data_IF_540516183420
#
_entry.id   IF_540516183420
#
_cell.length_a   1.000
_cell.length_b   1.000
_cell.length_c   1.000
_cell.angle_alpha   90.00
_cell.angle_beta   90.00
_cell.angle_gamma   90.00
#
_symmetry.space_group_name_H-M   'P 1'
#
loop_
_entity.id
_entity.type
_entity.pdbx_description
1 polymer ?
#
# COMPACT_ATOMS: atom_id res chain seq x y z
N UNK A 1 -22.57 36.18 15.73
CA UNK A 1 -21.12 35.57 15.08
C UNK A 1 -21.04 34.68 14.40
N UNK A 2 -20.47 35.62 13.33
CA UNK A 2 -20.34 35.06 11.55
C UNK A 2 -19.33 33.94 11.68
N UNK A 3 -19.95 32.86 11.12
CA UNK A 3 -18.90 31.43 10.38
C UNK A 3 -18.11 31.72 9.48
N UNK A 4 -16.87 31.95 9.39
CA UNK A 4 -16.22 32.13 8.28
C UNK A 4 -16.13 30.32 7.72
N UNK A 5 -16.53 30.68 6.67
CA UNK A 5 -16.48 29.80 5.51
C UNK A 5 -14.54 29.40 5.35
N UNK A 6 -14.86 28.41 5.36
CA UNK A 6 -12.97 27.89 4.92
C UNK A 6 -12.94 27.48 3.10
N UNK A 7 -12.33 28.34 2.60
CA UNK A 7 -11.97 28.27 1.36
C UNK A 7 -10.89 27.07 1.21
N UNK A 8 -11.60 25.95 0.80
CA UNK A 8 -10.04 25.19 1.07
C UNK A 8 -9.63 25.40 -0.80
N UNK A 9 -8.45 25.09 -0.89
CA UNK A 9 -7.92 25.42 -2.57
C UNK A 9 -8.60 24.73 -3.60
N UNK A 10 -8.91 24.60 -4.74
CA UNK A 10 -9.38 23.99 -5.42
C UNK A 10 -8.06 23.03 -6.24
N UNK A 11 -7.83 21.69 -5.69
CA UNK A 11 -6.72 20.66 -6.50
C UNK A 11 -7.19 20.83 -8.42
N UNK A 12 -5.82 21.39 -8.63
CA UNK A 12 -5.98 20.61 -9.98
C UNK A 12 -6.04 19.07 -10.61
N UNK A 13 -7.22 18.38 -10.48
CA UNK A 13 -7.10 17.72 -11.05
C UNK A 13 -6.49 17.64 -12.46
N UNK A 14 -5.30 16.69 -13.10
CA UNK A 14 -4.82 16.18 -13.91
C UNK A 14 -6.03 15.43 -14.78
N UNK A 15 -6.97 15.51 -15.73
CA UNK A 15 -7.07 13.74 -15.86
C UNK A 15 -6.36 13.72 -17.20
N UNK A 16 -5.67 12.51 -16.68
CA UNK A 16 -5.03 11.82 -18.37
C UNK A 16 -6.01 11.20 -18.96
N UNK A 17 -6.63 11.44 -19.82
CA UNK A 17 -7.26 10.11 -21.10
C UNK A 17 -6.35 9.77 -21.94
N UNK A 18 -6.00 7.98 -21.43
CA UNK A 18 -5.38 7.17 -22.71
C UNK A 18 -6.17 6.71 -23.43
N UNK A 19 -5.94 7.15 -24.82
CA UNK A 19 -6.56 6.86 -25.74
C UNK A 19 -6.33 5.34 -26.31
N UNK A 20 -6.93 4.33 -26.14
CA UNK A 20 -7.24 3.20 -26.43
C UNK A 20 -7.85 3.21 -27.91
N UNK A 21 -7.54 2.88 -28.93
CA UNK A 21 -8.01 2.32 -30.32
C UNK A 21 -8.59 1.38 -30.06
N UNK A 22 -10.31 1.24 -29.83
CA UNK A 22 -11.08 -0.01 -30.24
C UNK A 22 -12.23 -0.03 -29.88
N UNK A 23 -13.44 0.17 -30.26
CA UNK A 23 -14.59 0.30 -29.60
C UNK A 23 -14.60 -1.70 -29.00
N UNK A 24 -14.67 -1.52 -27.69
CA UNK A 24 -15.65 -2.33 -26.61
C UNK A 24 -15.70 -2.02 -25.61
N UNK A 25 -16.62 -2.32 -25.31
CA UNK A 25 -17.33 -2.15 -23.53
C UNK A 25 -15.67 -1.88 -22.72
N UNK A 26 -15.08 -0.40 -22.59
CA UNK A 26 -13.89 -0.32 -21.43
C UNK A 26 -14.68 -1.09 -20.00
N UNK A 27 -14.28 -2.43 -19.84
CA UNK A 27 -13.71 -3.04 -19.02
C UNK A 27 -12.75 -1.72 -17.99
N UNK A 28 -13.93 -1.66 -16.57
CA UNK A 28 -12.65 -0.82 -15.40
C UNK A 28 -11.46 -1.93 -15.51
N UNK A 29 -10.49 -1.15 -16.32
CA UNK A 29 -9.40 -1.69 -16.06
C UNK A 29 -7.84 -1.34 -15.45
N UNK A 30 -7.54 -1.90 -14.50
CA UNK A 30 -6.52 -1.41 -13.70
C UNK A 30 -5.34 -1.48 -14.52
N UNK A 31 -4.35 -0.87 -14.45
CA UNK A 31 -3.15 -0.56 -15.79
C UNK A 31 -1.73 -0.32 -14.52
N UNK A 32 -1.94 0.41 -13.28
CA UNK A 32 -0.71 0.45 -12.69
C UNK A 32 -0.84 -0.57 -11.49
N UNK A 33 0.03 -1.11 -11.10
CA UNK A 33 0.20 -1.89 -9.75
C UNK A 33 1.69 -1.15 -8.76
N UNK A 34 0.86 -0.34 -7.94
CA UNK A 34 1.59 0.16 -7.02
C UNK A 34 1.95 0.01 -6.12
N UNK A 35 1.97 -1.31 -5.43
CA UNK A 35 2.96 -1.92 -4.66
C UNK A 35 3.82 -3.58 -5.13
N UNK A 36 5.01 -3.49 -5.34
CA UNK A 36 5.99 -4.63 -5.48
C UNK A 36 7.11 -4.33 -5.13
N UNK A 37 7.92 -5.91 -5.05
CA UNK A 37 9.09 -6.12 -4.51
C UNK A 37 9.97 -6.78 -5.83
N UNK A 38 11.45 -6.84 -5.24
CA UNK A 38 12.14 -7.20 -6.13
C UNK A 38 13.57 -8.30 -4.92
N UNK A 39 14.65 -8.56 -5.75
CA UNK A 39 15.38 -8.86 -5.01
C UNK A 39 16.22 -7.85 -4.08
N UNK A 40 15.88 -6.47 -3.89
CA UNK A 40 16.63 -5.88 -3.38
C UNK A 40 15.72 -5.54 -1.42
N UNK A 41 14.27 -6.56 -1.27
CA UNK A 41 13.26 -6.89 -0.41
C UNK A 41 13.98 -8.19 0.08
N UNK A 42 14.82 -8.66 1.38
CA UNK A 42 14.75 -9.58 2.21
C UNK A 42 14.08 -10.79 1.86
N UNK A 43 12.81 -10.47 1.60
CA UNK A 43 11.85 -11.98 1.03
C UNK A 43 11.62 -11.99 -0.02
N UNK A 44 12.10 -11.55 -1.41
CA UNK A 44 11.70 -11.39 -2.66
C UNK A 44 13.22 -11.98 -3.26
N UNK A 45 13.38 -12.66 -3.86
CA UNK A 45 14.23 -13.56 -4.68
C UNK A 45 14.22 -13.57 -6.23
N UNK A 46 13.57 -12.51 -6.54
CA UNK A 46 13.19 -11.89 -8.52
C UNK A 46 13.89 -10.60 -8.61
N UNK A 47 14.29 -10.76 -9.62
CA UNK A 47 15.41 -9.85 -10.44
C UNK A 47 14.24 -8.76 -10.83
N UNK A 48 14.73 -7.49 -10.28
CA UNK A 48 14.18 -6.24 -10.52
C UNK A 48 13.93 -5.86 -12.08
N UNK A 49 14.36 -6.46 -13.32
CA UNK A 49 13.91 -6.63 -14.71
C UNK A 49 13.21 -7.91 -14.97
N UNK A 50 12.99 -9.06 -14.29
CA UNK A 50 11.92 -9.99 -14.38
C UNK A 50 10.78 -9.58 -13.84
N UNK A 51 10.36 -8.94 -12.92
CA UNK A 51 9.21 -8.15 -12.07
C UNK A 51 8.95 -7.08 -13.50
N UNK A 52 9.60 -5.94 -13.89
CA UNK A 52 9.44 -5.43 -15.46
C UNK A 52 9.28 -6.16 -16.56
N UNK A 53 10.13 -6.87 -16.66
CA UNK A 53 9.07 -8.02 -17.92
C UNK A 53 7.95 -8.59 -17.67
N UNK A 54 7.45 -9.12 -16.48
CA UNK A 54 6.26 -10.16 -16.36
C UNK A 54 4.65 -8.64 -16.12
N UNK A 55 5.41 -7.86 -15.94
CA UNK A 55 4.42 -6.33 -15.68
C UNK A 55 4.15 -5.95 -17.16
N UNK A 56 4.88 -5.87 -18.20
CA UNK A 56 5.05 -5.67 -19.94
C UNK A 56 3.84 -6.73 -20.14
N UNK A 57 4.18 -8.14 -19.52
CA UNK A 57 3.56 -9.08 -20.21
C UNK A 57 2.00 -8.99 -19.86
N UNK A 58 1.60 -8.60 -18.74
CA UNK A 58 0.46 -8.50 -18.03
C UNK A 58 -0.53 -6.98 -18.73
N UNK A 59 0.69 -6.93 -19.60
CA UNK A 59 -0.15 -5.26 -20.04
C UNK A 59 -0.14 -4.18 -19.45
N UNK A 60 0.38 -3.81 -18.06
CA UNK A 60 -0.02 -3.00 -17.04
C UNK A 60 1.18 -1.48 -18.35
N UNK A 61 0.23 -0.43 -17.73
CA UNK A 61 0.95 0.85 -18.23
C UNK A 61 2.19 1.61 -17.46
N UNK A 62 2.45 1.10 -15.81
CA UNK A 62 3.28 1.73 -15.00
C UNK A 62 3.19 0.52 -13.98
N UNK A 63 4.06 0.51 -12.95
CA UNK A 63 4.44 -0.10 -12.09
C UNK A 63 5.18 0.93 -11.02
N UNK A 64 5.68 0.79 -9.68
CA UNK A 64 5.93 1.87 -8.72
C UNK A 64 6.60 0.37 -7.84
N UNK A 65 8.05 -0.24 -7.66
CA UNK A 65 8.67 -1.30 -6.85
C UNK A 65 8.58 0.11 -5.92
N UNK A 66 8.43 -0.79 -4.36
CA UNK A 66 7.99 -0.67 -3.26
C UNK A 66 8.93 -1.29 -2.41
N UNK A 67 9.90 -1.16 -2.61
CA UNK A 67 11.47 -2.03 -1.62
C UNK A 67 11.08 -1.81 0.04
N UNK A 68 11.08 -2.95 0.84
CA UNK A 68 11.11 -3.02 2.04
C UNK A 68 11.88 -2.43 3.20
N UNK A 69 11.69 -1.00 3.51
CA UNK A 69 13.03 -0.82 5.01
C UNK A 69 12.11 -0.90 6.38
N UNK A 70 12.57 -1.99 7.25
CA UNK A 70 11.79 -2.35 8.43
C UNK A 70 13.17 -2.33 9.55
N UNK A 71 13.64 -1.11 9.43
CA UNK A 71 14.88 -0.71 10.51
C UNK A 71 14.28 -1.08 11.77
N UNK A 72 15.22 -1.56 12.53
CA UNK A 72 15.15 -2.44 13.88
C UNK A 72 13.88 -3.50 14.20
N UNK A 73 13.94 -4.41 13.17
CA UNK A 73 13.21 -5.42 12.67
C UNK A 73 13.55 -6.85 13.82
N UNK A 74 12.95 -7.23 14.17
CA UNK A 74 12.75 -8.44 15.44
C UNK A 74 14.06 -9.76 14.48
N UNK A 75 14.55 -10.38 15.30
CA UNK A 75 15.70 -11.36 14.85
C UNK A 75 14.27 -12.72 14.39
N UNK A 76 14.64 -12.94 13.27
CA UNK A 76 14.05 -13.91 12.54
C UNK A 76 14.51 -15.40 12.50
N UNK A 77 13.79 -16.50 12.17
CA UNK A 77 14.36 -17.60 12.47
C UNK A 77 15.60 -17.85 11.05
N UNK A 78 15.30 -16.88 10.28
CA UNK A 78 16.61 -17.11 8.84
C UNK A 78 17.76 -16.41 9.29
N UNK A 79 17.20 -15.36 10.35
CA UNK A 79 18.02 -13.91 10.24
C UNK A 79 18.36 -12.90 9.34
N UNK A 80 16.94 -12.91 8.77
CA UNK A 80 17.29 -11.97 7.24
C UNK A 80 16.72 -10.45 8.06
N UNK A 81 17.17 -9.66 7.57
CA UNK A 81 17.66 -8.57 8.23
C UNK A 81 16.35 -7.38 6.61
N UNK A 82 15.07 -6.63 6.79
CA UNK A 82 15.04 -5.90 6.40
C UNK A 82 15.43 -4.73 5.98
N UNK A 83 16.90 -4.78 6.07
CA UNK A 83 17.37 -3.24 5.35
C UNK A 83 17.97 -2.65 4.17
N UNK A 84 17.78 -1.55 3.80
CA UNK A 84 17.70 -1.67 1.86
C UNK A 84 19.08 -0.67 1.63
N UNK A 85 19.50 -2.26 0.78
CA UNK A 85 20.46 -1.14 -0.06
C UNK A 85 20.24 -0.17 -0.89
N UNK A 86 19.88 0.76 -0.60
CA UNK A 86 19.05 2.11 -1.08
C UNK A 86 19.95 2.51 -2.02
N UNK A 87 21.25 2.43 -1.98
CA UNK A 87 21.99 3.23 -3.51
C UNK A 87 21.69 2.03 -4.66
N UNK A 88 22.25 0.50 -4.22
CA UNK A 88 22.02 -0.18 -5.67
C UNK A 88 20.96 -0.51 -6.00
N UNK A 89 19.56 -0.38 -5.12
CA UNK A 89 18.12 -0.07 -5.30
C UNK A 89 17.82 0.85 -6.35
N UNK A 90 18.34 2.40 -6.07
CA UNK A 90 18.17 3.01 -7.01
C UNK A 90 18.89 3.68 -7.93
N UNK A 91 20.21 2.65 -8.19
CA UNK A 91 20.75 2.70 -8.97
C UNK A 91 20.45 1.71 -10.17
N UNK A 92 19.69 0.35 -9.86
CA UNK A 92 19.56 -0.74 -10.68
C UNK A 92 18.12 0.23 -11.36
N UNK A 93 17.32 0.54 -10.21
CA UNK A 93 15.62 0.97 -10.94
C UNK A 93 15.79 2.19 -12.17
N UNK A 94 17.08 3.15 -12.02
CA UNK A 94 16.51 4.39 -12.93
C UNK A 94 17.46 3.87 -14.17
N UNK A 95 18.18 2.78 -14.05
CA UNK A 95 19.12 2.03 -15.25
C UNK A 95 18.19 1.08 -16.03
N UNK A 96 17.36 -0.05 -14.84
CA UNK A 96 16.20 -0.15 -15.94
C UNK A 96 14.91 0.85 -16.57
N UNK A 97 14.59 1.81 -15.56
CA UNK A 97 13.84 2.46 -16.09
C UNK A 97 13.72 3.42 -17.73
N UNK A 98 15.33 3.66 -17.62
CA UNK A 98 16.20 4.27 -18.88
C UNK A 98 15.39 3.16 -20.33
N UNK A 99 16.40 2.06 -19.56
CA UNK A 99 15.79 0.85 -20.88
C UNK A 99 14.86 0.74 -21.07
N UNK A 100 13.14 0.55 -20.70
CA UNK A 100 12.29 0.46 -20.52
C UNK A 100 10.84 1.12 -20.70
N UNK A 101 11.70 2.32 -20.79
CA UNK A 101 10.81 3.95 -21.10
C UNK A 101 9.96 4.02 -22.08
N UNK A 102 10.34 2.83 -22.99
CA UNK A 102 8.56 2.92 -24.14
C UNK A 102 8.09 1.96 -24.02
N UNK A 103 8.43 1.27 -22.89
CA UNK A 103 7.41 -0.14 -23.11
C UNK A 103 6.48 0.07 -21.30
N UNK A 104 6.86 0.38 -20.31
CA UNK A 104 6.23 0.77 -19.17
C UNK A 104 7.34 1.38 -18.66
N UNK A 105 6.14 2.76 -18.04
CA UNK A 105 6.34 3.78 -17.05
C UNK A 105 6.74 2.98 -15.43
N UNK A 106 7.89 3.24 -15.07
CA UNK A 106 8.41 2.94 -13.87
C UNK A 106 8.67 3.67 -12.80
N UNK A 107 8.25 3.28 -10.91
CA UNK A 107 8.24 5.15 -10.45
C UNK A 107 9.21 4.25 -9.17
N UNK A 108 10.31 5.43 -8.57
CA UNK A 108 10.85 4.78 -7.20
C UNK A 108 9.92 5.14 -6.34
N UNK A 109 9.40 4.21 -5.30
CA UNK A 109 9.04 3.60 -4.75
C UNK A 109 9.77 3.32 -2.97
N UNK A 110 9.29 3.12 -2.46
CA UNK A 110 9.44 2.65 -0.78
C UNK A 110 8.10 2.20 -0.31
N UNK A 111 8.68 0.94 0.56
CA UNK A 111 7.74 1.11 1.65
C UNK A 111 8.31 0.42 2.48
N UNK A 112 7.62 1.54 4.00
CA UNK A 112 8.04 1.88 5.79
C UNK A 112 7.62 1.14 6.19
N UNK A 113 8.36 -0.03 6.87
CA UNK A 113 7.71 -0.68 8.21
C UNK A 113 8.13 0.44 9.25
N UNK A 114 6.61 1.03 9.47
CA UNK A 114 6.74 2.20 10.36
C UNK A 114 6.75 1.17 11.88
N UNK A 115 7.29 2.48 12.58
CA UNK A 115 7.47 2.10 13.90
C UNK A 115 7.84 3.37 15.02
N UNK A 116 7.31 3.91 16.23
CA UNK A 116 6.87 5.41 16.59
C UNK A 116 8.20 5.59 16.78
N UNK A 117 9.81 4.87 17.29
CA UNK A 117 10.76 5.46 17.55
C UNK A 117 11.67 5.63 16.19
N UNK A 118 10.99 5.54 15.02
CA UNK A 118 11.87 5.72 13.79
C UNK A 118 11.50 6.40 12.75
N UNK A 119 10.79 7.80 13.46
CA UNK A 119 9.81 8.30 12.93
C UNK A 119 10.80 9.68 12.65
N UNK A 120 11.98 10.21 12.63
CA UNK A 120 13.13 10.86 12.61
C UNK A 120 14.46 10.64 11.48
N UNK A 121 14.47 9.13 12.17
CA UNK A 121 15.04 7.88 10.66
C UNK A 121 14.22 8.58 9.72
N UNK A 122 12.84 8.02 9.43
CA UNK A 122 12.02 8.52 8.00
C UNK A 122 11.79 9.58 7.68
N UNK A 123 12.01 10.77 8.36
CA UNK A 123 12.04 12.30 7.92
C UNK A 123 13.44 12.45 7.47
N UNK A 124 14.04 12.03 7.61
CA UNK A 124 15.82 12.37 7.31
C UNK A 124 15.66 11.83 6.29
N UNK A 125 15.11 10.78 6.47
CA UNK A 125 15.13 9.63 4.69
C UNK A 125 14.37 10.66 3.48
N UNK A 126 13.45 10.73 3.79
CA UNK A 126 12.40 11.21 2.84
C UNK A 126 12.74 12.83 2.32
N UNK A 127 13.50 13.36 3.26
CA UNK A 127 14.41 15.03 2.96
C UNK A 127 15.20 14.38 2.00
N UNK A 128 15.98 13.35 2.00
CA UNK A 128 17.57 13.17 1.44
C UNK A 128 17.23 12.58 -0.01
N UNK A 129 15.98 11.91 -0.38
CA UNK A 129 15.80 10.89 -1.23
C UNK A 129 14.31 11.19 -1.89
N UNK A 130 14.67 11.46 -3.24
CA UNK A 130 13.39 12.07 -3.79
C UNK A 130 12.60 10.65 -4.54
N UNK A 131 11.83 9.43 -3.54
CA UNK A 131 10.97 9.00 -3.94
C UNK A 131 9.37 9.54 -4.58
N UNK A 132 9.27 8.79 -5.75
CA UNK A 132 7.99 8.95 -6.30
C UNK A 132 6.41 8.55 -5.17
N UNK A 133 6.60 7.67 -4.41
CA UNK A 133 5.61 7.46 -3.64
C UNK A 133 6.10 6.61 -2.54
N UNK A 134 5.54 6.59 -1.51
CA UNK A 134 5.66 6.46 0.03
C UNK A 134 4.42 5.50 0.28
N UNK A 135 4.67 3.78 1.15
CA UNK A 135 4.16 3.56 1.64
C UNK A 135 4.18 3.39 2.57
N UNK A 136 3.14 3.52 3.96
CA UNK A 136 3.68 3.28 5.50
C UNK A 136 3.05 2.20 6.06
N UNK A 137 3.70 0.94 6.21
CA UNK A 137 3.26 0.15 6.64
C UNK A 137 3.19 -0.46 7.87
N UNK A 138 2.59 -1.75 8.69
CA UNK A 138 2.46 -1.85 10.50
C UNK A 138 2.82 -3.35 9.89
N UNK A 139 4.45 -3.66 9.95
CA UNK A 139 4.73 -4.99 10.23
C UNK A 139 5.63 -5.16 11.41
N UNK A 140 5.77 -4.54 12.25
CA UNK A 140 6.33 -4.84 13.62
C UNK A 140 5.19 -4.09 14.83
N UNK A 141 4.58 -5.12 15.55
CA UNK A 141 3.98 -3.99 16.73
C UNK A 141 4.74 -4.89 18.00
N UNK A 142 4.63 -3.70 18.77
CA UNK A 142 5.89 -3.90 19.56
C UNK A 142 7.06 -4.97 20.13
N UNK A 143 7.71 -4.60 19.21
CA UNK A 143 8.74 -6.07 18.79
C UNK A 143 8.23 -7.54 18.57
N UNK A 144 6.99 -7.52 17.82
CA UNK A 144 6.62 -9.03 16.65
C UNK A 144 5.89 -8.33 15.87
N UNK A 145 6.67 -9.11 14.66
CA UNK A 145 5.72 -9.38 13.39
C UNK A 145 4.95 -10.65 13.86
N UNK A 146 3.41 -9.90 13.43
CA UNK A 146 2.19 -11.20 12.99
C UNK A 146 2.13 -12.26 12.36
N UNK A 147 3.41 -11.76 11.25
CA UNK A 147 3.73 -13.61 10.40
C UNK A 147 4.49 -14.49 11.22
N UNK A 148 5.30 -14.21 12.09
CA UNK A 148 5.66 -15.51 12.82
C UNK A 148 4.95 -15.99 13.82
N UNK A 149 3.50 -15.98 13.82
CA UNK A 149 2.84 -16.30 14.92
C UNK A 149 3.09 -16.11 16.18
N UNK A 150 4.17 -15.77 17.15
CA UNK A 150 4.52 -15.38 18.27
C UNK A 150 3.38 -14.66 18.73
N UNK A 151 3.34 -13.69 18.09
CA UNK A 151 2.32 -12.15 18.21
C UNK A 151 1.13 -12.88 18.79
N UNK A 152 0.34 -14.09 18.35
CA UNK A 152 -0.74 -14.99 18.71
C UNK A 152 -0.35 -16.02 19.73
N UNK A 153 0.84 -16.19 20.38
CA UNK A 153 0.76 -17.28 21.19
C UNK A 153 0.48 -16.81 22.55
N UNK A 154 -0.47 -17.77 22.85
CA UNK A 154 -1.13 -17.93 24.37
C UNK A 154 -2.37 -16.72 24.05
N UNK A 155 -2.68 -15.85 23.48
CA UNK A 155 -3.58 -14.44 23.81
C UNK A 155 -5.01 -14.83 22.39
N UNK A 156 -5.59 -14.13 22.93
CA UNK A 156 -7.14 -14.29 22.57
C UNK A 156 -6.80 -13.55 21.07
N UNK A 157 -7.00 -14.18 20.22
CA UNK A 157 -6.74 -13.09 18.63
C UNK A 157 -7.43 -12.50 18.57
N UNK A 158 -8.98 -11.76 18.96
CA UNK A 158 -9.23 -10.31 18.79
C UNK A 158 -8.53 -9.49 19.88
N UNK A 159 -8.09 -9.73 20.80
CA UNK A 159 -6.80 -8.81 21.30
C UNK A 159 -5.61 -7.72 20.71
N UNK A 160 -5.33 -9.71 20.05
CA UNK A 160 -4.55 -9.37 19.25
C UNK A 160 -4.95 -7.80 17.40
N UNK A 161 -5.77 -8.72 17.55
CA UNK A 161 -6.09 -7.88 16.58
C UNK A 161 -6.41 -6.00 16.66
N UNK A 162 -7.26 -6.09 18.03
CA UNK A 162 -6.89 -4.90 18.55
C UNK A 162 -5.75 -3.64 18.75
N UNK A 163 -4.54 -4.76 19.12
CA UNK A 163 -3.47 -4.38 19.77
C UNK A 163 -2.78 -3.99 17.87
N UNK A 164 -2.62 -4.52 17.23
CA UNK A 164 -2.57 -3.97 15.94
C UNK A 164 -2.80 -2.84 15.31
N UNK A 165 -4.55 -3.01 15.26
CA UNK A 165 -4.91 -1.54 15.42
C UNK A 165 -4.52 -0.57 15.79
N UNK A 166 -4.46 -0.35 17.28
CA UNK A 166 -4.14 0.23 17.95
C UNK A 166 -2.72 0.69 17.67
N UNK A 167 -1.87 0.37 17.59
CA UNK A 167 0.07 0.25 16.89
C UNK A 167 -0.11 0.98 15.39
N UNK A 168 -1.26 1.13 14.59
CA UNK A 168 -1.74 1.91 13.33
C UNK A 168 -1.67 3.49 14.08
N UNK A 169 -2.35 3.29 15.42
CA UNK A 169 -2.78 4.63 15.52
C UNK A 169 -1.43 5.71 16.28
N UNK A 170 -0.73 4.60 17.19
CA UNK A 170 0.82 4.95 17.35
C UNK A 170 1.62 5.57 16.33
N UNK A 171 1.58 4.57 15.01
CA UNK A 171 2.30 5.12 14.21
C UNK A 171 1.92 6.15 13.44
N UNK A 172 0.51 6.27 12.81
CA UNK A 172 -0.08 7.69 12.38
C UNK A 172 0.36 9.21 13.26
N UNK A 173 0.72 8.76 14.94
CA UNK A 173 0.69 10.11 15.65
C UNK A 173 1.93 10.52 15.54
N UNK A 174 2.86 9.33 15.45
CA UNK A 174 4.19 9.67 15.50
C UNK A 174 5.25 9.89 13.97
N UNK A 175 4.67 9.48 12.75
CA UNK A 175 5.01 9.45 11.25
C UNK A 175 3.91 9.67 10.67
N UNK A 176 3.71 10.26 9.60
CA UNK A 176 2.37 10.62 8.59
C UNK A 176 3.03 11.09 7.06
N UNK A 177 4.70 11.43 7.46
CA UNK A 177 4.54 11.89 6.10
C UNK A 177 5.15 10.63 4.95
N UNK A 178 3.99 9.61 4.95
CA UNK A 178 3.17 8.38 3.74
C UNK A 178 2.59 9.63 2.85
N UNK A 179 2.37 8.33 1.53
CA UNK A 179 1.36 8.99 0.19
C UNK A 179 0.35 8.28 1.18
N UNK A 180 0.14 6.97 1.36
CA UNK A 180 -0.55 5.99 1.89
C UNK A 180 -0.17 4.77 2.85
N UNK A 181 -1.30 4.56 3.82
CA UNK A 181 -1.18 3.24 4.62
C UNK A 181 -1.26 1.95 3.66
N UNK A 182 -0.65 1.15 3.86
CA UNK A 182 -0.68 -0.16 3.60
C UNK A 182 -1.19 -0.82 4.14
N UNK A 183 -2.04 -1.79 3.16
CA UNK A 183 -2.71 -3.14 3.71
C UNK A 183 -3.19 -3.05 5.57
N UNK A 184 -4.14 -2.19 5.86
CA UNK A 184 -4.51 -1.96 7.47
C UNK A 184 -4.59 -2.81 8.20
N UNK A 185 -5.32 -3.62 7.72
CA UNK A 185 -5.88 -4.95 8.16
C UNK A 185 -4.89 -6.26 7.73
N UNK A 186 -3.65 -5.94 7.60
CA UNK A 186 -2.28 -6.83 7.55
C UNK A 186 -2.46 -8.39 8.72
N UNK A 187 -2.60 -7.93 9.63
CA UNK A 187 -2.52 -8.47 10.58
C UNK A 187 -3.74 -9.89 10.62
N UNK A 188 -4.96 -9.98 9.31
CA UNK A 188 -5.65 -10.82 9.36
C UNK A 188 -4.98 -12.02 8.66
N UNK A 189 -4.24 -11.76 8.01
CA UNK A 189 -3.70 -12.62 6.94
C UNK A 189 -3.16 -13.68 7.70
N UNK A 190 -2.02 -13.48 9.05
CA UNK A 190 -2.06 -14.54 9.31
C UNK A 190 -2.52 -14.81 11.27
N UNK A 191 -3.54 -14.31 11.23
CA UNK A 191 -4.29 -14.64 12.39
C UNK A 191 -4.95 -16.44 12.59
N UNK A 192 -5.21 -17.09 13.94
CA UNK A 192 -5.32 -18.52 13.72
C UNK A 192 -6.73 -19.25 12.90
N UNK A 193 -7.06 -17.70 12.94
CA UNK A 193 -8.92 -17.63 12.44
C UNK A 193 -8.98 -17.17 11.34
N UNK A 194 -8.02 -15.89 11.22
CA UNK A 194 -7.67 -15.24 9.57
C UNK A 194 -9.62 -14.45 9.84
N UNK A 195 -10.00 -13.91 8.70
CA UNK A 195 -11.35 -13.25 8.85
C UNK A 195 -12.94 -14.07 9.20
N UNK A 196 -12.21 -15.06 9.72
CA UNK A 196 -14.11 -16.09 10.10
C UNK A 196 -14.10 -15.03 11.15
N UNK A 197 -13.22 -15.08 12.51
CA UNK A 197 -13.74 -14.13 13.33
C UNK A 197 -13.17 -12.50 13.39
N UNK A 198 -13.21 -12.10 12.10
CA UNK A 198 -13.16 -10.99 11.88
C UNK A 198 -13.87 -10.11 11.00
N UNK A 199 -14.03 -8.79 11.39
CA UNK A 199 -15.23 -7.88 10.44
C UNK A 199 -14.70 -6.36 11.03
N UNK A 200 -15.08 -5.67 9.51
CA UNK A 200 -15.12 -4.13 10.27
C UNK A 200 -16.37 -3.91 11.66
N UNK A 201 -17.45 -4.32 11.87
CA UNK A 201 -17.92 -4.04 12.43
C UNK A 201 -17.66 -4.06 14.45
N UNK A 202 -16.90 -5.32 13.89
CA UNK A 202 -15.80 -5.54 15.50
C UNK A 202 -15.41 -4.74 16.12
N UNK A 203 -14.33 -4.17 15.05
CA UNK A 203 -13.29 -3.03 15.38
C UNK A 203 -13.65 -1.87 14.75
N UNK A 204 -14.98 -1.48 14.57
CA UNK A 204 -15.56 0.03 14.35
C UNK A 204 -14.67 1.30 14.47
N UNK A 205 -14.67 0.90 15.93
CA UNK A 205 -14.60 2.22 16.64
C UNK A 205 -12.97 2.50 16.11
N UNK A 206 -11.75 1.78 16.32
CA UNK A 206 -10.87 1.95 16.36
C UNK A 206 -10.47 2.08 14.85
N UNK A 207 -10.98 1.61 13.90
CA UNK A 207 -10.84 1.25 12.27
C UNK A 207 -11.15 2.53 11.93
N UNK A 208 -12.33 3.43 12.48
CA UNK A 208 -12.63 4.77 12.47
C UNK A 208 -12.16 6.01 12.73
N UNK A 209 -11.28 5.72 13.47
CA UNK A 209 -9.90 6.66 14.31
C UNK A 209 -9.25 6.49 12.99
N UNK A 210 -8.87 5.64 12.73
CA UNK A 210 -7.77 5.28 11.95
C UNK A 210 -7.95 6.05 10.49
N UNK A 211 -9.36 5.96 10.07
CA UNK A 211 -9.77 6.40 9.07
C UNK A 211 -9.52 7.69 8.84
N UNK A 212 -10.18 8.65 9.69
CA UNK A 212 -10.37 9.71 10.20
C UNK A 212 -9.12 10.31 10.42
N UNK A 213 -8.02 9.69 10.54
CA UNK A 213 -6.48 10.28 11.29
C UNK A 213 -6.08 10.39 9.88
N UNK A 214 -6.16 9.53 8.71
CA UNK A 214 -5.48 9.25 7.94
C UNK A 214 -5.81 10.65 6.71
N UNK A 215 -7.23 10.37 6.86
CA UNK A 215 -8.15 11.86 6.25
C UNK A 215 -7.65 12.98 6.54
N UNK A 216 -7.62 13.24 7.92
CA UNK A 216 -7.01 14.63 8.24
C UNK A 216 -5.95 14.92 8.25
N UNK A 217 -4.67 14.04 7.95
CA UNK A 217 -3.48 14.20 7.57
C UNK A 217 -3.31 14.19 6.10
N UNK A 218 -4.27 14.02 5.14
CA UNK A 218 -4.24 14.31 3.61
C UNK A 218 -4.01 13.00 3.20
N UNK A 219 -3.26 11.88 3.92
CA UNK A 219 -3.11 10.66 3.07
C UNK A 219 -4.22 9.75 2.87
N UNK A 220 -3.64 8.73 2.06
CA UNK A 220 -4.30 7.48 1.53
C UNK A 220 -4.36 6.56 2.21
N UNK A 221 -4.87 5.73 1.41
CA UNK A 221 -5.07 3.99 2.12
C UNK A 221 -4.91 3.36 0.55
N UNK A 222 -3.86 2.04 0.73
CA UNK A 222 -4.32 1.42 -0.25
C UNK A 222 -5.64 0.19 -0.31
N UNK A 223 -5.44 -0.26 -1.69
CA UNK A 223 -5.94 -1.24 -1.87
C UNK A 223 -5.26 -2.48 -2.27
N UNK A 224 -4.57 -3.73 -1.48
CA UNK A 224 -3.65 -4.60 -1.65
C UNK A 224 -4.52 -5.64 -2.06
N UNK A 225 -4.31 -6.35 -3.03
CA UNK A 225 -4.94 -7.57 -3.53
C UNK A 225 -3.89 -8.74 -2.79
N UNK A 226 -3.09 -8.50 -2.37
CA UNK A 226 -2.47 -9.83 -1.62
C UNK A 226 -3.22 -10.47 -0.79
N UNK A 227 -4.11 -9.67 -0.12
CA UNK A 227 -5.60 -10.70 0.62
C UNK A 227 -6.20 -11.62 -0.19
N UNK A 228 -6.27 -11.78 -1.40
CA UNK A 228 -6.83 -12.62 -2.34
C UNK A 228 -6.01 -14.05 -2.17
N UNK A 229 -4.66 -13.52 -2.27
CA UNK A 229 -3.45 -14.74 -2.40
C UNK A 229 -3.52 -15.69 -0.79
N UNK A 230 -3.95 -14.79 -0.04
CA UNK A 230 -3.58 -15.25 1.06
C UNK A 230 -4.95 -15.82 1.90
N UNK A 231 -5.95 -16.13 0.59
CA UNK A 231 -7.16 -16.86 0.82
C UNK A 231 -8.31 -15.96 2.02
N UNK A 232 -7.87 -14.89 1.90
CA UNK A 232 -8.83 -14.09 2.79
C UNK A 232 -10.07 -14.29 2.13
N UNK A 233 -10.65 -13.94 0.57
CA UNK A 233 -11.19 -13.80 -0.14
C UNK A 233 -11.83 -12.49 -0.14
N UNK A 234 -11.00 -11.21 0.46
CA UNK A 234 -11.10 -9.57 0.79
C UNK A 234 -9.67 -9.22 0.16
N UNK A 235 -9.85 -7.95 -0.68
CA UNK A 235 -8.26 -7.59 -0.20
C UNK A 235 -7.56 -7.01 0.71
N UNK A 236 -6.91 -6.17 1.33
CA UNK A 236 -6.16 -5.79 2.18
C UNK A 236 -6.26 -4.56 2.66
N UNK A 237 -7.20 -3.62 2.91
CA UNK A 237 -8.05 -3.64 3.98
C UNK A 237 -9.57 -4.93 3.20
N UNK A 238 -10.04 -5.43 3.96
CA UNK A 238 -11.23 -5.48 3.55
C UNK A 238 -12.57 -4.22 3.34
N UNK A 239 -13.23 -4.78 1.91
CA UNK A 239 -13.71 -4.03 1.53
C UNK A 239 -14.76 -3.23 2.21
N UNK A 240 -15.36 -3.76 3.17
CA UNK A 240 -15.82 -2.83 4.31
C UNK A 240 -15.11 -1.50 4.59
N UNK A 241 -13.86 -1.67 5.11
CA UNK A 241 -13.02 -0.68 5.46
C UNK A 241 -12.59 0.37 3.90
N UNK A 242 -12.52 -0.25 2.93
CA UNK A 242 -12.50 0.73 2.00
C UNK A 242 -14.13 1.55 1.52
N UNK A 243 -15.12 0.95 1.73
CA UNK A 243 -16.44 1.23 1.65
C UNK A 243 -16.50 2.71 3.07
N UNK A 244 -16.14 2.03 3.99
CA UNK A 244 -15.87 2.86 5.44
C UNK A 244 -15.09 4.31 4.96
N UNK A 245 -13.73 3.97 4.78
CA UNK A 245 -12.99 5.38 3.99
C UNK A 245 -13.83 6.45 2.84
N UNK A 246 -14.66 5.92 2.21
CA UNK A 246 -14.88 6.73 1.06
C UNK A 246 -16.02 7.36 1.71
N UNK A 247 -16.74 6.59 2.80
CA UNK A 247 -18.08 7.55 3.43
C UNK A 247 -17.86 8.20 4.65
N UNK A 248 -16.54 8.28 4.82
CA UNK A 248 -16.10 9.33 5.94
C UNK A 248 -14.69 10.42 4.55
N UNK A 249 -15.68 10.12 3.50
CA UNK A 249 -14.59 11.39 2.57
C UNK A 249 -13.36 10.86 2.04
N UNK A 250 -12.84 9.97 2.24
CA UNK A 250 -11.41 9.32 1.97
C UNK A 250 -11.84 9.42 0.21
N UNK A 251 -10.54 10.36 -0.49
CA UNK A 251 -10.53 9.88 -1.89
C UNK A 251 -9.07 9.50 -2.76
N UNK A 252 -8.39 9.52 -1.73
CA UNK A 252 -6.90 8.76 -2.45
C UNK A 252 -6.89 7.01 -2.19
N UNK A 253 -7.04 6.28 -2.73
CA UNK A 253 -6.53 5.39 -2.53
C UNK A 253 -5.54 4.40 -3.73
N UNK A 254 -4.79 3.67 -3.70
CA UNK A 254 -3.82 3.40 -4.44
C UNK A 254 -4.57 1.62 -4.64
N UNK A 255 -3.69 0.96 -5.89
CA UNK A 255 -3.93 -0.18 -6.00
C UNK A 255 -2.31 -1.16 -6.10
N UNK A 256 -2.15 -1.76 -5.36
CA UNK A 256 -1.03 -2.87 -5.12
C UNK A 256 -1.30 -4.56 -4.92
N UNK A 257 -0.68 -5.19 -5.65
CA UNK A 257 -0.84 -6.68 -5.96
C UNK A 257 0.29 -7.03 -4.41
N UNK A 258 1.40 -6.59 -4.33
CA UNK A 258 2.24 -6.98 -3.16
C UNK A 258 2.99 -8.02 -3.58
N UNK A 259 3.48 -8.06 -4.94
CA UNK A 259 4.18 -8.81 -5.79
C UNK A 259 5.19 -9.06 -5.48
N UNK A 260 5.74 -10.27 -4.49
CA UNK A 260 6.88 -10.57 -4.03
C UNK A 260 7.64 -11.65 -5.53
N UNK A 261 6.69 -11.91 -6.45
CA UNK A 261 7.13 -12.67 -7.75
C UNK A 261 6.25 -12.57 -8.51
N UNK A 262 7.28 -13.14 -10.19
CA UNK A 262 6.15 -12.37 -10.95
C UNK A 262 4.95 -13.17 -11.69
N UNK A 263 4.42 -14.10 -11.07
CA UNK A 263 3.20 -14.79 -11.10
C UNK A 263 2.32 -14.43 -9.99
N UNK A 264 2.85 -13.19 -9.10
CA UNK A 264 1.57 -12.15 -8.37
C UNK A 264 1.59 -11.00 -8.72
N UNK A 265 2.13 -10.16 -9.84
CA UNK A 265 2.05 -9.30 -10.58
C UNK A 265 0.76 -9.03 -10.92
N UNK A 266 0.23 -7.86 -10.87
CA UNK A 266 -1.44 -7.28 -11.34
C UNK A 266 -2.29 -8.96 -10.80
N UNK A 267 -2.53 -9.07 -9.63
CA UNK A 267 -3.03 -10.57 -9.03
C UNK A 267 -4.60 -10.32 -8.73
N UNK A 268 -5.51 -10.25 -9.05
CA UNK A 268 -6.85 -10.03 -9.00
C UNK A 268 -7.22 -8.68 -9.46
N UNK A 269 -6.62 -7.91 -9.92
CA UNK A 269 -7.11 -6.61 -10.33
C UNK A 269 -7.96 -6.40 -11.01
N UNK A 270 -8.93 -7.26 -11.80
CA UNK A 270 -9.97 -7.62 -11.97
C UNK A 270 -11.10 -7.40 -11.07
N UNK A 271 -10.76 -8.01 -9.82
CA UNK A 271 -11.73 -7.68 -8.85
C UNK A 271 -11.38 -6.45 -8.10
N UNK A 272 -9.89 -6.08 -8.17
CA UNK A 272 -10.18 -4.61 -7.56
C UNK A 272 -10.57 -3.57 -8.49
N UNK A 273 -11.16 -3.61 -9.32
CA UNK A 273 -12.04 -2.31 -10.20
C UNK A 273 -13.27 -2.89 -9.98
N UNK A 274 -13.98 -3.79 -9.71
CA UNK A 274 -15.47 -3.78 -9.34
C UNK A 274 -15.27 -3.80 -7.84
N UNK A 275 -14.53 -4.00 -6.68
CA UNK A 275 -14.43 -3.36 -5.69
C UNK A 275 -14.33 -1.89 -5.59
N UNK A 276 -13.36 -1.40 -6.18
CA UNK A 276 -13.85 0.35 -5.56
C UNK A 276 -14.72 0.99 -6.50
N UNK A 277 -15.23 0.58 -7.82
CA UNK A 277 -16.42 1.04 -8.14
C UNK A 277 -17.78 0.65 -6.86
N UNK A 278 -17.77 -0.50 -6.32
CA UNK A 278 -18.91 -0.95 -5.56
C UNK A 278 -18.64 -0.20 -4.51
N UNK A 279 -17.61 0.23 -3.71
CA UNK A 279 -17.40 1.11 -2.68
C UNK A 279 -17.76 2.85 -2.85
N UNK A 280 -18.03 2.82 -4.06
CA UNK A 280 -17.97 4.63 -4.81
C UNK A 280 -17.04 4.98 -5.35
N UNK A 281 -16.35 4.01 -5.58
CA UNK A 281 -14.72 5.12 -6.34
C UNK A 281 -15.21 5.12 -7.72
N UNK A 282 -14.47 6.28 -8.71
CA UNK A 282 -14.81 6.40 -9.84
C UNK A 282 -13.33 6.52 -10.55
N UNK A 283 -12.21 6.42 -9.16
CA UNK A 283 -10.93 6.89 -9.79
C UNK A 283 -10.06 6.07 -8.71
N UNK A 284 -9.01 5.44 -8.99
CA UNK A 284 -7.54 5.26 -8.03
C UNK A 284 -6.60 6.09 -8.68
N UNK A 285 -5.72 5.92 -7.82
CA UNK A 285 -4.73 7.34 -7.37
C UNK A 285 -3.61 6.67 -7.74
N UNK A 286 -2.72 7.10 -8.72
CA UNK A 286 -1.14 6.84 -8.60
C UNK A 286 -0.53 7.78 -8.56
N UNK A 287 1.03 7.85 -7.51
CA UNK A 287 1.83 8.74 -7.30
C UNK A 287 3.26 8.96 -8.24
N UNK A 288 3.61 10.50 -8.62
CA UNK A 288 4.76 10.98 -8.89
C UNK A 288 5.43 11.87 -8.38
N UNK A 289 6.51 11.59 -7.98
CA UNK A 289 7.00 12.95 -6.89
C UNK A 289 5.99 13.16 -6.03
N UNK A 290 5.83 12.25 -5.14
CA UNK A 290 4.48 12.52 -4.31
C UNK A 290 3.53 13.35 -4.47
N UNK A 291 2.88 13.38 -5.78
CA UNK A 291 2.10 13.95 -5.92
C UNK A 291 0.69 12.84 -6.04
N UNK A 292 -0.74 12.80 -5.97
CA UNK A 292 -1.15 12.23 -6.58
C UNK A 292 -1.70 12.60 -7.79
N UNK A 293 -1.64 11.57 -8.97
CA UNK A 293 -2.64 11.44 -9.97
C UNK A 293 -3.63 10.36 -10.21
N UNK A 294 -4.90 10.93 -10.70
CA UNK A 294 -6.30 10.29 -10.31
C UNK A 294 -6.26 9.79 -11.77
N UNK A 295 -6.56 8.28 -11.89
CA UNK A 295 -6.65 7.95 -13.02
C UNK A 295 -8.44 7.33 -13.21
N UNK A 296 -8.62 7.18 -14.10
CA UNK A 296 -10.55 6.96 -13.87
C UNK A 296 -10.53 5.44 -13.90
N UNK A 297 -10.97 4.59 -13.27
CA UNK A 297 -11.53 3.28 -13.35
C UNK A 297 -12.46 2.92 -14.51
#
# INVERSE_FOLDING_TARGET
MEMKAWHMPFLHVIIVAVHTKGDTKMSNQILWDCHMHSSFSADSNTSMEDMIRESIRCGLSGICFTEHLDPDYPPTPDNETFELDLDGYRNTLFSLKEKYQSDLEVHFGIELGIQPHLSDFFKELLESVPFDFVIGSSHVVHGYDPYYGEFFRGRRESECYQEYFESILENLTSFSDMDVYGHIDYVVRYGPNQNREYSYDRYKDILDEILRTIIAKGRGIELNTGGFHYGLGEPNPCRAIIRRYRQLGGDIITIGADAHSPDKIAYAFDKAADILADCGFTYYTVFKDRKPEFIKL
#
